data_IF_803911757848
#
_entry.id   IF_803911757848
#
_cell.length_a   1.000
_cell.length_b   1.000
_cell.length_c   1.000
_cell.angle_alpha   90.00
_cell.angle_beta   90.00
_cell.angle_gamma   90.00
#
_symmetry.space_group_name_H-M   'P 1'
#
loop_
_entity.id
_entity.type
_entity.pdbx_description
1 polymer ?
#
# COMPACT_ATOMS: atom_id res chain seq x y z
N UNK A 1 -4.82 -1.52 74.01
CA UNK A 1 -4.24 -2.33 73.32
C UNK A 1 -4.35 -1.43 71.98
N UNK A 2 -3.29 -0.43 70.86
CA UNK A 2 -3.50 0.68 69.96
C UNK A 2 -3.24 0.00 68.73
N UNK A 3 -4.28 -0.50 67.86
CA UNK A 3 -3.86 -1.43 66.61
C UNK A 3 -3.51 0.13 66.13
N UNK A 4 -2.67 0.00 65.13
CA UNK A 4 -2.31 1.03 64.13
C UNK A 4 -2.41 0.42 62.76
N UNK A 5 -3.56 0.78 62.25
CA UNK A 5 -3.95 0.46 60.62
C UNK A 5 -2.71 1.31 59.70
N UNK A 6 -1.94 0.55 59.20
CA UNK A 6 -0.92 1.17 58.05
C UNK A 6 -1.71 1.50 56.59
N UNK A 7 -1.67 2.57 56.00
CA UNK A 7 -2.08 2.69 54.62
C UNK A 7 -1.43 1.91 53.65
N UNK A 8 -2.32 1.28 52.94
CA UNK A 8 -1.98 -0.07 51.78
C UNK A 8 -2.01 0.97 50.81
N UNK A 9 -0.86 1.40 50.27
CA UNK A 9 -0.48 2.69 49.02
C UNK A 9 -0.62 1.52 47.57
N UNK A 10 -1.64 1.76 46.96
CA UNK A 10 -2.22 0.96 45.44
C UNK A 10 -1.17 1.32 44.67
N UNK A 11 -0.38 1.11 44.05
CA UNK A 11 0.54 1.04 43.10
C UNK A 11 -0.63 1.03 41.80
N UNK A 12 -0.95 1.66 41.21
CA UNK A 12 -1.79 1.73 39.94
C UNK A 12 -0.63 1.73 39.02
N UNK A 13 0.01 0.78 38.07
CA UNK A 13 1.00 0.57 37.27
C UNK A 13 0.58 1.00 35.75
N UNK A 14 0.38 2.36 35.71
CA UNK A 14 -0.13 2.40 33.83
C UNK A 14 0.67 1.74 33.65
N UNK A 15 0.28 0.58 33.05
CA UNK A 15 0.58 -0.20 31.78
C UNK A 15 0.38 1.02 30.57
N UNK A 16 1.33 1.56 29.49
CA UNK A 16 1.17 2.28 28.04
C UNK A 16 1.12 1.20 27.70
N UNK A 17 0.08 0.90 26.76
CA UNK A 17 -0.19 0.05 25.86
C UNK A 17 0.59 0.46 24.49
N UNK A 18 1.96 0.11 23.97
CA UNK A 18 2.51 0.62 22.76
C UNK A 18 1.53 0.73 21.33
N UNK A 19 1.13 2.30 21.36
CA UNK A 19 0.41 2.15 19.97
C UNK A 19 1.13 1.55 19.06
N UNK A 20 0.29 0.74 18.54
CA UNK A 20 1.26 0.10 17.17
C UNK A 20 1.07 1.17 16.36
N UNK A 21 1.84 2.13 15.97
CA UNK A 21 2.30 2.60 14.68
C UNK A 21 2.24 2.28 13.38
N UNK A 22 0.75 2.08 12.90
CA UNK A 22 0.69 1.28 11.70
C UNK A 22 1.06 1.98 10.31
N UNK A 23 2.11 1.73 9.32
CA UNK A 23 2.06 2.89 8.20
C UNK A 23 0.65 3.02 7.49
N UNK A 24 0.76 3.76 6.75
CA UNK A 24 -0.85 4.04 6.03
C UNK A 24 -0.35 4.92 4.60
N UNK A 25 -1.26 4.86 3.43
CA UNK A 25 -0.95 5.92 2.64
C UNK A 25 -2.29 5.69 2.20
N UNK A 26 -2.68 6.43 1.03
CA UNK A 26 -3.86 7.42 0.37
C UNK A 26 -3.36 7.19 -1.26
N UNK A 27 -4.19 6.34 -2.13
CA UNK A 27 -3.74 6.64 -3.75
C UNK A 27 -4.76 8.15 -3.99
N UNK A 28 -3.81 8.84 -4.41
CA UNK A 28 -4.94 10.19 -4.64
C UNK A 28 -5.01 10.38 -6.53
N UNK A 29 -3.96 9.53 -7.24
CA UNK A 29 -4.32 10.08 -8.45
C UNK A 29 -3.29 8.13 -8.90
N UNK A 30 -4.19 7.54 -9.98
CA UNK A 30 -5.40 8.11 -9.96
C UNK A 30 -6.41 7.76 -9.31
N UNK A 31 -7.48 7.49 -9.20
CA UNK A 31 -8.60 7.72 -8.16
C UNK A 31 -8.39 6.03 -7.77
N UNK A 32 -9.09 6.19 -6.53
CA UNK A 32 -8.70 4.77 -6.03
C UNK A 32 -10.00 4.12 -5.85
N UNK A 33 -9.84 2.94 -6.17
CA UNK A 33 -11.36 2.06 -6.39
C UNK A 33 -12.16 1.78 -5.08
N UNK A 34 -11.55 1.99 -3.82
CA UNK A 34 -11.83 2.11 -2.55
C UNK A 34 -11.86 3.18 -1.90
N UNK A 35 -12.91 3.88 -1.06
CA UNK A 35 -13.31 5.23 -0.07
C UNK A 35 -12.08 4.69 1.16
N UNK A 36 -11.47 5.60 1.27
CA UNK A 36 -10.37 5.32 1.87
C UNK A 36 -10.70 6.30 3.72
N UNK A 37 -10.36 5.57 5.00
CA UNK A 37 -10.53 6.84 5.95
C UNK A 37 -9.31 7.97 5.33
N UNK A 38 -9.36 9.26 6.68
CA UNK A 38 -8.59 9.71 6.42
C UNK A 38 -6.96 9.42 6.51
N UNK A 39 -6.85 8.46 7.24
CA UNK A 39 -5.69 7.75 7.44
C UNK A 39 -5.31 6.70 6.19
N UNK A 40 -6.36 6.10 5.51
CA UNK A 40 -6.02 5.57 4.21
C UNK A 40 -6.28 3.87 4.11
N UNK A 41 -7.17 3.49 5.25
CA UNK A 41 -7.51 2.66 5.72
C UNK A 41 -9.18 1.82 4.67
N UNK A 42 -9.61 1.12 4.26
CA UNK A 42 -8.71 -0.21 4.34
C UNK A 42 -7.69 -0.18 3.05
N UNK A 43 -6.82 -1.01 3.80
CA UNK A 43 -4.90 -0.97 2.80
C UNK A 43 -4.77 -2.46 3.34
N UNK A 44 -4.94 -2.75 4.45
CA UNK A 44 -3.55 -4.18 4.65
C UNK A 44 -4.20 -5.72 4.18
N UNK A 45 -5.49 -5.69 3.26
CA UNK A 45 -6.04 -6.83 2.92
C UNK A 45 -5.24 -6.86 1.12
N UNK A 46 -4.93 -7.75 0.96
CA UNK A 46 -4.16 -7.89 -0.22
C UNK A 46 -5.30 -8.37 -1.49
N UNK A 47 -5.78 -8.28 -2.74
CA UNK A 47 -4.44 -7.39 -3.28
C UNK A 47 -5.04 -5.62 -3.68
N UNK A 48 -6.02 -5.54 -3.34
CA UNK A 48 -6.71 -4.46 -3.21
C UNK A 48 -7.38 -3.45 -1.95
N UNK A 49 -6.47 -3.80 -0.96
CA UNK A 49 -7.16 -3.40 0.58
C UNK A 49 -8.32 -3.84 0.95
N UNK A 50 -9.39 -4.36 0.58
CA UNK A 50 -10.75 -4.95 1.07
C UNK A 50 -10.37 -6.58 1.42
N UNK A 51 -10.62 -7.18 2.72
CA UNK A 51 -10.55 -8.95 2.34
C UNK A 51 -11.77 -9.73 1.09
N UNK A 52 -13.06 -8.87 1.16
CA UNK A 52 -14.01 -9.28 0.03
C UNK A 52 -14.64 -7.98 -0.50
N UNK A 53 -15.75 -8.18 -1.42
CA UNK A 53 -16.46 -6.70 -1.60
C UNK A 53 -17.96 -6.92 -1.29
N UNK A 54 -18.08 -7.92 -0.19
CA UNK A 54 -19.25 -7.72 0.54
C UNK A 54 -19.88 -7.05 1.05
N UNK A 55 -21.33 -6.88 1.57
CA UNK A 55 -22.07 -6.39 2.88
C UNK A 55 -21.33 -4.93 2.85
N UNK A 56 -21.01 -4.62 4.10
CA UNK A 56 -20.32 -3.17 4.22
C UNK A 56 -19.56 -2.35 3.19
N UNK A 57 -18.48 -3.52 3.04
CA UNK A 57 -17.62 -3.55 2.06
C UNK A 57 -18.01 -2.89 0.74
N UNK A 58 -19.44 -3.17 0.50
CA UNK A 58 -19.43 -2.98 -0.96
C UNK A 58 -20.10 -1.65 -1.19
N UNK A 59 -20.38 -0.51 -0.10
CA UNK A 59 -20.30 1.05 0.17
C UNK A 59 -19.44 1.22 0.04
N UNK A 60 -17.67 0.34 0.34
CA UNK A 60 -16.46 1.51 -0.09
C UNK A 60 -16.34 1.70 -1.25
N UNK A 61 -16.65 0.73 -2.29
CA UNK A 61 -16.37 0.92 -3.89
C UNK A 61 -16.63 2.36 -4.21
N UNK A 62 -15.83 3.07 -4.90
CA UNK A 62 -15.77 4.17 -5.80
C UNK A 62 -16.87 4.27 -6.90
N UNK A 63 -16.60 3.21 -7.97
CA UNK A 63 -17.46 2.80 -9.17
C UNK A 63 -16.41 3.85 -9.84
N UNK A 64 -15.26 4.47 -9.73
CA UNK A 64 -14.76 4.89 -10.28
C UNK A 64 -13.74 4.68 -11.32
N UNK A 65 -13.20 4.97 -12.46
CA UNK A 65 -12.69 4.56 -13.38
C UNK A 65 -11.92 5.86 -14.02
N UNK A 66 -10.37 5.53 -14.79
CA UNK A 66 -9.58 6.71 -15.29
C UNK A 66 -9.51 6.13 -16.26
N UNK A 67 -9.69 6.83 -17.48
CA UNK A 67 -9.17 6.76 -18.48
C UNK A 67 -7.90 7.12 -19.39
N UNK A 68 -7.27 6.52 -19.60
CA UNK A 68 -6.04 6.86 -20.26
C UNK A 68 -5.80 6.00 -21.67
N UNK A 69 -4.88 6.63 -22.34
CA UNK A 69 -4.09 5.92 -23.76
C UNK A 69 -3.03 5.28 -23.24
N UNK A 70 -2.97 3.74 -23.88
CA UNK A 70 -2.14 2.68 -24.04
C UNK A 70 -0.91 3.89 -24.52
N UNK A 71 0.14 3.28 -24.20
CA UNK A 71 1.18 3.89 -24.55
C UNK A 71 1.90 4.84 -23.94
N UNK A 72 1.23 5.78 -23.42
CA UNK A 72 1.29 6.87 -22.59
C UNK A 72 1.80 7.20 -21.19
N UNK A 73 1.87 7.84 -20.45
CA UNK A 73 1.88 8.18 -18.92
C UNK A 73 1.61 8.67 -18.63
N UNK A 74 1.29 7.44 -17.10
CA UNK A 74 -0.15 8.14 -15.95
C UNK A 74 0.64 8.41 -14.80
N UNK A 75 0.27 9.62 -14.57
CA UNK A 75 0.41 10.13 -13.31
C UNK A 75 -0.09 9.48 -11.90
N UNK A 76 1.01 9.02 -11.01
CA UNK A 76 0.92 8.29 -9.69
C UNK A 76 1.16 9.49 -8.57
N UNK A 77 0.29 9.56 -8.36
CA UNK A 77 0.64 10.67 -6.56
C UNK A 77 0.15 9.80 -5.41
N UNK A 78 0.59 9.65 -4.51
CA UNK A 78 0.32 9.24 -3.14
C UNK A 78 0.64 10.26 -1.60
N UNK A 79 -0.35 9.88 -1.24
CA UNK A 79 -0.12 10.72 0.44
C UNK A 79 0.27 10.04 1.21
N UNK A 80 1.49 9.79 2.33
CA UNK A 80 2.10 8.84 3.39
C UNK A 80 1.13 9.65 4.12
N UNK A 81 -0.02 9.12 5.24
CA UNK A 81 -0.53 9.62 6.59
C UNK A 81 -0.24 9.18 7.60
N UNK A 82 0.89 8.03 7.42
CA UNK A 82 2.08 7.89 8.47
C UNK A 82 3.28 7.06 7.87
N UNK A 83 4.14 7.60 7.80
CA UNK A 83 5.05 7.27 7.31
C UNK A 83 5.70 6.42 7.53
N UNK A 84 6.11 5.49 6.87
CA UNK A 84 7.11 4.06 6.95
C UNK A 84 8.13 4.01 6.30
N UNK A 85 9.23 3.69 6.52
CA UNK A 85 10.31 3.28 5.97
C UNK A 85 10.41 2.05 4.98
N UNK A 86 10.61 2.21 3.56
CA UNK A 86 10.35 1.16 2.35
C UNK A 86 10.27 1.74 1.18
N UNK A 87 9.47 1.26 0.41
CA UNK A 87 9.21 1.89 -0.98
C UNK A 87 8.26 1.49 -1.47
N UNK A 88 8.00 1.32 -2.76
CA UNK A 88 6.15 1.15 -3.54
C UNK A 88 6.45 0.29 -4.81
N UNK A 89 5.70 -0.66 -5.42
CA UNK A 89 5.32 -1.75 -6.22
C UNK A 89 4.32 -1.06 -6.84
N UNK A 90 4.23 -0.76 -8.60
CA UNK A 90 2.54 -0.79 -8.81
C UNK A 90 2.80 -1.82 -10.47
N UNK A 91 1.85 -2.64 -10.28
CA UNK A 91 1.49 -3.27 -11.42
C UNK A 91 -0.19 -3.11 -11.80
N UNK A 92 -0.23 -4.19 -12.69
CA UNK A 92 -1.13 -3.81 -13.73
C UNK A 92 -1.87 -5.60 -14.62
N UNK A 93 -2.87 -5.32 -13.58
CA UNK A 93 -4.22 -6.29 -13.89
C UNK A 93 -4.76 -6.74 -14.85
N UNK A 94 -5.04 -6.58 -16.14
CA UNK A 94 -5.52 -7.13 -17.53
C UNK A 94 -7.30 -7.29 -17.36
N UNK A 95 -7.29 -8.84 -17.52
CA UNK A 95 -8.56 -9.62 -16.88
C UNK A 95 -9.08 -9.54 -15.63
N UNK A 96 -8.10 -9.99 -14.61
CA UNK A 96 -9.01 -10.46 -13.24
C UNK A 96 -7.71 -9.62 -12.32
N UNK A 97 -8.32 -9.18 -10.94
CA UNK A 97 -8.02 -8.81 -9.81
C UNK A 97 -6.56 -9.85 -9.45
N UNK A 98 -7.22 -10.87 -9.25
CA UNK A 98 -6.79 -12.37 -9.42
C UNK A 98 -5.53 -12.23 -10.15
N UNK A 99 -5.13 -11.67 -11.01
CA UNK A 99 -3.78 -11.30 -11.61
C UNK A 99 -2.57 -10.77 -11.52
N UNK A 100 -3.14 -9.88 -10.46
CA UNK A 100 -2.19 -9.12 -9.40
C UNK A 100 -1.16 -10.25 -9.00
N UNK A 101 0.10 -9.67 -8.92
CA UNK A 101 1.08 -10.53 -8.70
C UNK A 101 0.83 -10.64 -6.88
N UNK A 102 1.33 -11.36 -6.66
CA UNK A 102 1.90 -11.95 -4.84
C UNK A 102 2.42 -10.44 -4.26
N UNK A 103 2.16 -10.42 -2.51
CA UNK A 103 3.40 -8.83 -2.27
C UNK A 103 4.99 -9.53 -2.98
N UNK A 104 5.98 -8.80 -2.67
CA UNK A 104 7.33 -9.10 -2.92
C UNK A 104 7.60 -9.92 -1.88
N UNK A 105 8.47 -10.41 -2.22
CA UNK A 105 9.31 -11.31 -0.93
C UNK A 105 10.17 -10.70 0.12
N UNK A 106 9.88 -11.08 1.30
CA UNK A 106 10.28 -10.22 2.54
C UNK A 106 11.39 -11.13 3.19
N UNK A 107 12.48 -10.79 3.38
CA UNK A 107 13.49 -10.71 4.54
C UNK A 107 13.14 -10.34 5.50
N UNK A 108 13.46 -11.42 6.80
CA UNK A 108 12.74 -10.98 8.20
C UNK A 108 13.90 -10.98 9.48
N UNK A 109 13.75 -10.44 10.42
CA UNK A 109 14.71 -11.03 11.36
C UNK A 109 13.64 -11.48 12.74
N UNK A 110 13.78 -12.08 13.74
CA UNK A 110 13.01 -12.33 14.73
C UNK A 110 13.22 -11.41 15.91
N UNK A 111 12.33 -11.25 16.64
CA UNK A 111 12.53 -10.11 17.55
C UNK A 111 11.56 -10.94 18.86
N UNK A 112 11.60 -10.56 19.92
CA UNK A 112 10.66 -11.14 21.35
C UNK A 112 9.20 -10.86 20.82
N UNK A 113 8.97 -9.76 19.66
CA UNK A 113 7.54 -9.28 19.42
C UNK A 113 7.20 -10.27 17.98
N UNK A 114 8.18 -11.01 18.08
CA UNK A 114 7.55 -12.01 16.52
C UNK A 114 8.49 -11.53 15.22
N UNK A 115 8.09 -11.88 14.10
CA UNK A 115 8.99 -11.59 12.98
C UNK A 115 8.75 -10.15 12.31
N UNK A 116 9.93 -9.34 12.02
CA UNK A 116 9.75 -8.08 11.44
C UNK A 116 10.60 -8.38 10.07
N UNK A 117 10.19 -7.17 9.55
CA UNK A 117 10.53 -7.18 7.88
C UNK A 117 12.27 -6.47 8.25
N UNK A 118 12.86 -6.74 7.15
CA UNK A 118 14.00 -5.81 7.11
C UNK A 118 14.02 -4.92 5.80
N UNK A 119 14.02 -5.95 4.78
CA UNK A 119 14.00 -5.49 3.32
C UNK A 119 13.25 -6.46 2.07
N UNK A 120 12.84 -5.65 1.12
CA UNK A 120 12.11 -6.94 0.26
C UNK A 120 12.56 -7.08 -1.36
N UNK A 121 12.30 -7.96 -1.83
CA UNK A 121 13.04 -8.35 -2.94
C UNK A 121 12.04 -6.76 -4.26
N UNK A 122 13.20 -5.97 -4.88
CA UNK A 122 13.00 -5.50 -5.96
C UNK A 122 13.25 -6.28 -7.47
N UNK A 123 12.07 -5.77 -8.19
CA UNK A 123 12.51 -6.37 -9.73
C UNK A 123 12.60 -5.35 -10.39
N UNK A 124 14.15 -5.35 -10.85
CA UNK A 124 14.84 -4.94 -11.64
C UNK A 124 15.33 -5.82 -12.83
N UNK A 125 15.34 -5.61 -14.40
CA UNK A 125 14.26 -5.17 -14.56
C UNK A 125 12.91 -5.55 -14.02
N UNK A 126 11.69 -5.11 -14.21
CA UNK A 126 10.44 -5.81 -13.78
C UNK A 126 9.81 -6.46 -14.81
N UNK A 127 9.00 -7.41 -14.00
CA UNK A 127 8.32 -8.43 -14.96
C UNK A 127 7.11 -8.29 -15.06
N UNK A 128 6.23 -8.24 -16.19
CA UNK A 128 4.66 -8.36 -15.95
C UNK A 128 4.41 -9.27 -15.32
N UNK A 129 3.35 -8.70 -13.90
CA UNK A 129 2.34 -7.61 -14.24
C UNK A 129 2.96 -6.10 -13.54
N UNK A 130 4.16 -6.42 -13.36
CA UNK A 130 5.03 -5.57 -12.67
C UNK A 130 5.43 -4.40 -13.69
N UNK A 131 3.87 -3.09 -13.37
CA UNK A 131 5.10 -2.04 -14.18
C UNK A 131 6.67 -1.15 -14.07
N UNK A 132 6.43 -1.15 -12.43
CA UNK A 132 7.86 0.01 -11.99
C UNK A 132 7.59 -0.75 -10.64
N UNK A 133 8.99 -0.90 -10.03
CA UNK A 133 9.02 -1.55 -8.80
C UNK A 133 10.45 -0.40 -8.08
N UNK A 134 10.77 -0.71 -6.74
CA UNK A 134 11.11 0.27 -6.48
C UNK A 134 11.27 1.88 -5.84
N UNK A 135 9.99 2.36 -6.14
CA UNK A 135 9.32 3.30 -6.15
C UNK A 135 9.89 3.99 -4.96
N UNK A 136 10.51 5.41 -4.75
CA UNK A 136 10.02 6.51 -3.74
C UNK A 136 10.99 5.69 -2.41
N UNK A 137 12.21 5.17 -2.66
CA UNK A 137 12.65 4.60 -1.48
C UNK A 137 13.16 5.52 -0.47
N UNK A 138 12.95 5.49 0.81
CA UNK A 138 12.41 6.55 2.30
C UNK A 138 12.93 5.32 3.26
N UNK A 139 13.79 6.16 3.99
CA UNK A 139 14.45 5.58 4.90
C UNK A 139 14.50 6.66 6.57
N UNK A 140 14.10 6.33 7.88
CA UNK A 140 14.21 7.42 8.48
C UNK A 140 15.91 8.09 8.64
N UNK A 141 15.61 8.89 9.35
CA UNK A 141 17.32 9.84 9.41
C UNK A 141 17.43 9.22 10.59
N UNK A 142 18.86 9.37 10.95
CA UNK A 142 19.75 9.21 12.19
C UNK A 142 19.48 8.89 13.49
N UNK A 143 18.48 7.81 14.20
CA UNK A 143 17.91 8.53 15.43
C UNK A 143 16.49 8.78 15.67
N UNK A 144 15.85 8.73 14.47
CA UNK A 144 14.45 8.93 13.98
C UNK A 144 13.72 7.65 13.68
N UNK A 145 11.92 7.16 14.56
CA UNK A 145 11.76 5.78 14.50
C UNK A 145 11.23 5.64 13.17
N UNK A 146 11.54 4.22 12.51
CA UNK A 146 11.02 3.77 11.25
C UNK A 146 9.68 4.09 10.33
N UNK A 147 8.51 4.39 11.62
CA UNK A 147 7.30 4.71 11.26
C UNK A 147 6.82 5.70 12.15
N UNK A 148 6.59 7.12 12.23
CA UNK A 148 5.57 8.31 12.52
C UNK A 148 4.92 8.19 12.22
N UNK A 149 3.43 8.87 12.42
CA UNK A 149 2.25 9.74 12.11
C UNK A 149 3.14 10.94 11.11
N UNK A 150 2.25 11.40 10.34
CA UNK A 150 2.36 12.72 9.28
C UNK A 150 1.53 13.77 9.52
N UNK A 151 1.89 15.08 9.77
CA UNK A 151 0.77 16.07 10.36
C UNK A 151 0.22 16.49 9.01
N UNK A 152 -0.93 16.14 8.93
CA UNK A 152 -1.96 17.06 7.98
C UNK A 152 -1.49 18.61 7.30
N UNK A 153 -1.11 18.95 8.27
CA UNK A 153 -1.06 20.52 7.31
C UNK A 153 0.05 20.33 6.72
N UNK A 154 0.95 19.28 7.13
CA UNK A 154 2.49 19.08 5.78
C UNK A 154 2.51 17.95 5.59
N UNK A 155 1.24 17.76 4.81
CA UNK A 155 1.39 16.73 3.82
C UNK A 155 2.25 15.86 3.15
N UNK A 156 2.92 14.18 3.29
CA UNK A 156 3.85 13.88 2.52
C UNK A 156 3.61 13.53 1.50
N UNK A 157 3.89 13.56 -0.05
CA UNK A 157 3.40 13.10 -1.10
C UNK A 157 4.40 12.82 -1.95
N UNK A 158 3.71 11.94 -2.91
CA UNK A 158 5.30 11.14 -3.92
C UNK A 158 4.47 10.90 -4.82
N UNK A 159 4.95 11.53 -6.09
CA UNK A 159 4.71 11.67 -7.14
C UNK A 159 5.46 11.32 -8.23
N UNK A 160 5.05 10.95 -9.30
CA UNK A 160 5.76 10.47 -10.56
C UNK A 160 4.99 10.04 -11.57
N UNK A 161 5.33 9.94 -12.94
CA UNK A 161 4.55 9.22 -14.16
C UNK A 161 5.27 7.88 -14.40
N UNK A 162 4.29 7.05 -14.51
CA UNK A 162 4.60 5.75 -14.73
C UNK A 162 4.58 5.43 -16.64
N UNK A 163 4.94 4.42 -17.22
CA UNK A 163 4.76 3.99 -18.86
C UNK A 163 3.90 2.58 -18.23
N UNK A 164 2.53 3.22 -19.40
CA UNK A 164 1.48 2.27 -19.31
C UNK A 164 2.20 1.65 -20.75
N UNK A 165 1.74 0.13 -20.79
CA UNK A 165 1.69 -0.56 -22.39
C UNK A 165 0.85 0.15 -23.10
N UNK A 166 1.12 -0.20 -24.35
CA UNK A 166 0.10 0.40 -25.37
C UNK A 166 -0.70 -0.90 -25.58
N UNK A 167 -2.25 -1.08 -24.56
CA UNK A 167 -3.06 -2.11 -25.05
C UNK A 167 -4.57 -1.91 -24.74
N UNK A 168 -5.49 -2.32 -25.51
CA UNK A 168 -7.07 -2.41 -25.01
C UNK A 168 -6.92 -3.49 -23.87
N UNK A 169 -7.57 -2.56 -22.67
CA UNK A 169 -7.93 -3.01 -21.84
C UNK A 169 -9.32 -2.14 -21.09
N UNK A 170 -10.53 -2.49 -21.14
CA UNK A 170 -11.82 -1.65 -20.12
C UNK A 170 -11.67 -1.62 -19.36
N UNK A 171 -11.01 -2.85 -18.47
CA UNK A 171 -11.46 -3.01 -17.00
C UNK A 171 -10.01 -3.59 -16.75
N UNK A 172 -8.90 -2.69 -16.31
CA UNK A 172 -7.83 -3.27 -15.77
C UNK A 172 -7.97 -2.65 -14.50
N UNK A 173 -6.73 -3.16 -13.60
CA UNK A 173 -6.72 -3.17 -12.34
C UNK A 173 -5.47 -2.50 -11.95
N UNK A 174 -5.23 -1.30 -11.80
CA UNK A 174 -3.86 -0.89 -11.74
C UNK A 174 -3.70 -1.03 -9.75
N UNK A 175 -3.11 -1.95 -9.40
CA UNK A 175 -2.01 -1.83 -7.83
C UNK A 175 -1.30 -1.08 -7.42
N UNK A 176 -1.12 -0.37 -6.39
CA UNK A 176 -0.15 -0.25 -5.52
C UNK A 176 0.25 -0.23 -4.37
N UNK A 177 1.71 -1.16 -4.08
CA UNK A 177 1.78 -1.53 -2.73
C UNK A 177 2.72 -0.82 -1.99
N UNK A 178 2.34 -0.36 -1.10
CA UNK A 178 3.85 0.20 0.04
C UNK A 178 4.40 -1.09 0.65
N UNK A 179 5.84 -1.62 0.47
CA UNK A 179 6.34 -2.16 1.22
C UNK A 179 6.96 -1.60 2.85
N UNK A 180 6.55 -2.04 4.06
CA UNK A 180 6.97 -1.49 4.97
C UNK A 180 8.44 -2.27 5.60
N UNK A 181 9.78 -1.65 5.66
CA UNK A 181 10.71 -2.24 6.51
C UNK A 181 10.63 -1.40 7.83
N UNK A 182 10.96 -2.82 8.65
CA UNK A 182 11.16 -2.41 10.08
C UNK A 182 9.87 -2.59 10.92
N UNK A 183 8.94 -3.32 10.44
CA UNK A 183 7.69 -3.42 10.55
C UNK A 183 6.99 -5.15 10.45
N UNK A 184 6.80 -4.65 12.25
CA UNK A 184 6.17 -6.41 12.45
C UNK A 184 5.37 -6.80 11.58
N UNK A 185 4.55 -8.46 11.54
CA UNK A 185 4.09 -9.25 10.60
C UNK A 185 2.45 -8.61 11.44
N UNK A 186 1.98 -8.57 10.42
CA UNK A 186 0.79 -7.94 10.10
C UNK A 186 -0.25 -8.40 9.31
N UNK A 187 -1.65 -9.05 10.28
CA UNK A 187 -2.57 -9.56 9.72
C UNK A 187 -3.72 -8.47 9.26
N UNK A 188 -4.09 -9.09 7.74
CA UNK A 188 -3.78 -10.20 6.66
C UNK A 188 -2.89 -9.84 6.09
N UNK A 189 -2.35 -8.31 6.28
CA UNK A 189 -1.35 -7.47 5.15
C UNK A 189 0.02 -7.82 5.06
N UNK A 190 0.62 -8.37 6.20
CA UNK A 190 1.47 -9.02 6.21
C UNK A 190 2.64 -8.22 6.43
N UNK A 191 3.69 -7.66 5.30
CA UNK A 191 4.43 -6.07 5.39
C UNK A 191 3.83 -5.28 4.40
N UNK A 192 2.87 -5.31 3.45
CA UNK A 192 2.28 -4.69 2.44
C UNK A 192 1.36 -4.10 2.91
N UNK A 193 0.59 -2.88 2.47
CA UNK A 193 -0.08 -2.12 2.29
C UNK A 193 -0.84 -2.30 0.69
N UNK A 194 -1.94 -2.06 0.19
CA UNK A 194 -2.36 -2.23 -0.77
C UNK A 194 -3.27 -0.91 -0.99
N UNK A 195 -3.24 -0.44 -2.48
CA UNK A 195 -4.61 0.38 -2.96
C UNK A 195 -4.81 -0.30 -4.40
N UNK A 196 -5.69 0.10 -4.94
CA UNK A 196 -6.46 -0.16 -6.22
C UNK A 196 -7.05 1.15 -6.91
N UNK A 197 -6.54 1.19 -8.32
CA UNK A 197 -7.63 2.10 -9.32
C UNK A 197 -7.81 1.36 -10.43
N UNK A 198 -9.51 1.25 -10.80
CA UNK A 198 -9.95 1.05 -11.68
C UNK A 198 -9.08 1.97 -13.50
N UNK A 199 -8.83 1.08 -14.38
CA UNK A 199 -8.45 1.81 -15.69
C UNK A 199 -9.12 1.52 -17.05
N UNK A 200 -9.42 2.61 -17.61
CA UNK A 200 -10.05 2.06 -18.88
C UNK A 200 -9.07 2.49 -19.64
N UNK A 201 -8.25 1.12 -20.97
CA UNK A 201 -6.98 1.91 -21.78
C UNK A 201 -7.34 1.47 -23.12
N UNK A 202 -7.49 2.45 -23.78
CA UNK A 202 -7.85 2.58 -24.72
C UNK A 202 -5.77 2.63 -25.82
N UNK A 203 -5.74 1.57 -26.90
CA UNK A 203 -4.31 1.80 -27.31
C UNK A 203 -4.11 2.96 -28.20
N UNK A 204 -2.95 3.43 -28.16
CA UNK A 204 -3.11 4.55 -29.06
C UNK A 204 -2.82 4.12 -30.84
N UNK A 205 -3.21 4.30 -31.48
CA UNK A 205 -3.34 3.41 -33.03
C UNK A 205 -2.18 3.91 -33.55
N UNK A 206 -1.55 4.98 -33.21
CA UNK A 206 -0.27 5.42 -33.55
C UNK A 206 1.22 4.54 -32.94
N UNK A 207 0.84 3.53 -32.25
CA UNK A 207 1.78 3.02 -31.89
C UNK A 207 1.52 1.30 -31.45
N UNK A 208 2.55 0.63 -32.10
CA UNK A 208 2.16 -0.89 -31.90
C UNK A 208 1.59 -1.73 -30.74
N UNK A 209 0.75 -2.56 -30.60
CA UNK A 209 0.47 -3.09 -30.02
C UNK A 209 1.80 -3.61 -29.03
N UNK A 210 1.64 -3.73 -27.26
CA UNK A 210 2.07 -4.41 -27.12
C UNK A 210 1.96 -5.56 -25.99
N UNK A 211 2.21 -6.76 -27.49
CA UNK A 211 2.14 -8.09 -27.56
C UNK A 211 2.44 -8.99 -26.22
N UNK A 212 3.38 -7.94 -25.31
CA UNK A 212 4.06 -9.15 -24.16
C UNK A 212 2.85 -9.03 -22.97
N UNK A 213 2.03 -8.04 -23.16
CA UNK A 213 0.80 -8.31 -22.26
C UNK A 213 -0.46 -8.82 -22.50
N UNK A 214 -1.53 -10.03 -21.77
CA UNK A 214 -1.98 -10.57 -22.26
C UNK A 214 -3.06 -9.78 -22.54
N UNK A 215 -4.30 -10.45 -23.47
CA UNK A 215 -5.40 -9.72 -24.44
C UNK A 215 -6.26 -9.53 -23.38
N UNK A 216 -7.03 -8.22 -23.33
CA UNK A 216 -8.28 -8.35 -22.30
C UNK A 216 -9.22 -8.91 -22.78
N UNK A 217 -10.18 -9.93 -22.27
CA UNK A 217 -10.98 -10.80 -22.39
C UNK A 217 -12.33 -9.95 -22.48
#
# INVERSE_FOLDING_TARGET
MKIALRPIALVVGLTALPLAVLAHFKLLEPVEWVKTSDLGDPQKAGPCGLTDTNGDNAKLLTDASTKVTGGSKLHLKIQETVFHSGHYRVALAVNSRNDLPPDPVVAERWTERGPYSTWAQIQSPPQIPVLVDGLFPHYPKPGEPSSKRVDPKTPLIWETDIDLPNINCPKCTLQVVQFMADHGYNVPGGYSYHHCAALEITADPAKPIDSRWPVSK
#
